data_IF_867775419125
#
_entry.id   IF_867775419125
#
_cell.length_a   1.000
_cell.length_b   1.000
_cell.length_c   1.000
_cell.angle_alpha   90.00
_cell.angle_beta   90.00
_cell.angle_gamma   90.00
#
_symmetry.space_group_name_H-M   'P 1'
#
loop_
_entity.id
_entity.type
_entity.pdbx_description
1 polymer ?
#
# COMPACT_ATOMS: atom_id res chain seq x y z
N UNK A 1 8.34 7.39 59.89
CA UNK A 1 8.61 6.53 58.72
C UNK A 1 7.88 5.95 57.38
N UNK A 2 6.89 6.13 57.56
CA UNK A 2 5.59 5.60 56.80
C UNK A 2 5.28 7.13 55.40
N UNK A 3 5.60 8.36 56.25
CA UNK A 3 5.08 9.42 55.49
C UNK A 3 6.26 9.63 54.41
N UNK A 4 7.60 9.07 54.78
CA UNK A 4 8.82 9.63 53.89
C UNK A 4 8.96 8.30 53.02
N UNK A 5 8.34 7.31 53.22
CA UNK A 5 8.95 6.31 51.98
C UNK A 5 7.31 6.41 50.86
N UNK A 6 6.57 7.48 51.07
CA UNK A 6 5.10 7.38 50.04
C UNK A 6 5.76 8.68 49.45
N UNK A 7 6.22 9.47 49.85
CA UNK A 7 7.13 10.64 48.54
C UNK A 7 8.05 10.27 47.98
N UNK A 8 8.78 9.13 48.47
CA UNK A 8 9.86 8.34 47.59
C UNK A 8 9.38 7.52 46.62
N UNK A 9 8.37 6.88 46.60
CA UNK A 9 7.33 5.80 45.64
C UNK A 9 6.84 6.62 44.75
N UNK A 10 6.39 7.93 45.12
CA UNK A 10 5.85 8.28 44.19
C UNK A 10 6.52 9.35 43.22
N UNK A 11 8.01 9.55 43.33
CA UNK A 11 8.53 10.52 42.90
C UNK A 11 9.66 9.52 41.71
N UNK A 12 9.40 7.68 42.25
CA UNK A 12 9.85 7.06 41.20
C UNK A 12 9.46 6.70 40.22
N UNK A 13 7.64 6.31 40.89
CA UNK A 13 6.50 6.13 39.51
C UNK A 13 6.62 7.31 38.81
N UNK A 14 6.81 9.03 39.16
CA UNK A 14 6.86 9.79 38.58
C UNK A 14 8.42 9.84 37.46
N UNK A 15 8.81 9.17 37.71
CA UNK A 15 10.15 9.08 37.04
C UNK A 15 10.14 8.18 35.96
N UNK A 16 9.50 6.82 36.22
CA UNK A 16 9.22 5.61 35.70
C UNK A 16 8.55 6.10 34.13
N UNK A 17 6.91 7.03 34.41
CA UNK A 17 6.41 7.41 33.69
C UNK A 17 6.76 8.62 32.60
N UNK A 18 7.91 9.55 32.80
CA UNK A 18 8.80 10.35 32.83
C UNK A 18 9.70 10.09 31.16
N UNK A 19 9.87 8.59 31.23
CA UNK A 19 10.43 7.99 30.24
C UNK A 19 10.09 7.50 28.97
N UNK A 20 8.89 7.45 29.17
CA UNK A 20 7.39 6.55 27.89
C UNK A 20 7.28 7.99 27.08
N UNK A 21 8.14 9.37 27.24
CA UNK A 21 7.79 10.54 26.37
C UNK A 21 9.21 11.09 25.74
N UNK A 22 10.11 10.35 26.19
CA UNK A 22 11.18 10.90 25.42
C UNK A 22 11.70 10.01 23.66
N UNK A 23 10.59 10.14 22.90
CA UNK A 23 10.88 9.80 21.94
C UNK A 23 10.74 11.43 21.31
N UNK A 24 11.87 11.95 21.33
CA UNK A 24 11.87 13.73 20.74
C UNK A 24 12.46 13.24 19.13
N UNK A 25 11.17 12.97 18.28
CA UNK A 25 11.96 12.80 17.01
C UNK A 25 11.38 14.59 16.65
N UNK A 26 12.61 14.79 15.89
CA UNK A 26 12.27 16.02 15.84
C UNK A 26 11.49 16.67 14.87
N UNK A 27 10.44 17.54 14.49
CA UNK A 27 10.06 17.90 13.15
C UNK A 27 11.08 18.97 12.70
N UNK A 28 11.08 19.03 11.07
CA UNK A 28 12.46 19.67 10.23
C UNK A 28 11.51 20.53 9.62
N UNK A 29 11.30 21.79 9.67
CA UNK A 29 10.55 22.74 9.31
C UNK A 29 11.21 22.65 7.66
N UNK A 30 10.01 22.92 6.56
CA UNK A 30 10.31 22.60 4.97
C UNK A 30 9.61 23.35 4.56
N UNK A 31 10.47 24.18 3.82
CA UNK A 31 9.86 24.98 2.62
C UNK A 31 9.87 24.60 1.53
N UNK A 32 8.17 24.22 0.93
CA UNK A 32 8.75 23.47 -0.54
C UNK A 32 9.05 24.67 -1.88
N UNK A 33 9.19 25.37 -1.51
CA UNK A 33 9.55 26.50 -2.73
C UNK A 33 10.27 25.79 -3.51
N UNK A 34 10.35 25.98 -5.23
CA UNK A 34 11.81 25.17 -6.05
C UNK A 34 11.48 23.12 -5.64
N UNK A 35 10.86 23.07 -5.17
CA UNK A 35 10.55 21.57 -4.53
C UNK A 35 10.54 20.80 -6.02
N UNK A 36 11.02 19.73 -6.40
CA UNK A 36 10.89 18.98 -7.45
C UNK A 36 10.20 17.56 -7.22
N UNK A 37 9.18 16.90 -7.10
CA UNK A 37 9.19 15.33 -6.80
C UNK A 37 10.24 14.44 -7.82
N UNK A 38 11.28 13.25 -7.36
CA UNK A 38 11.91 12.37 -7.82
C UNK A 38 10.96 11.14 -8.15
N UNK A 39 11.03 10.20 -8.59
CA UNK A 39 10.47 8.87 -8.14
C UNK A 39 11.18 7.69 -9.39
N UNK A 40 11.37 6.55 -8.75
CA UNK A 40 11.43 5.68 -9.98
C UNK A 40 10.64 5.15 -10.78
N UNK A 41 11.44 4.70 -11.86
CA UNK A 41 10.59 3.91 -13.38
C UNK A 41 9.97 2.53 -12.87
N UNK A 42 9.98 1.60 -11.94
CA UNK A 42 9.93 0.62 -11.50
C UNK A 42 8.05 0.61 -11.11
N UNK A 43 7.65 1.68 -10.52
CA UNK A 43 6.45 1.73 -10.34
C UNK A 43 5.60 1.43 -11.22
N UNK A 44 4.22 0.36 -10.77
CA UNK A 44 3.23 0.51 -11.54
C UNK A 44 2.74 1.76 -12.25
N UNK A 45 1.58 1.47 -13.38
CA UNK A 45 0.83 2.43 -13.95
C UNK A 45 -0.29 3.14 -12.82
N UNK A 46 -1.24 2.55 -11.89
CA UNK A 46 -1.34 2.83 -11.10
C UNK A 46 -0.66 3.56 -10.31
N UNK A 47 0.04 3.08 -9.75
CA UNK A 47 1.29 3.79 -8.56
C UNK A 47 1.81 4.56 -9.11
N UNK A 48 2.14 4.68 -10.12
CA UNK A 48 2.62 6.55 -11.05
C UNK A 48 1.70 7.15 -11.17
N UNK A 49 0.44 7.13 -11.03
CA UNK A 49 -1.02 7.83 -11.09
C UNK A 49 -1.09 8.11 -9.56
N UNK A 50 -0.89 7.27 -8.63
CA UNK A 50 -0.72 8.01 -7.35
C UNK A 50 0.10 8.91 -6.99
N UNK A 51 1.44 8.73 -7.34
CA UNK A 51 2.53 9.94 -7.39
C UNK A 51 2.09 11.15 -8.28
N UNK A 52 1.57 11.18 -9.03
CA UNK A 52 0.99 12.03 -9.92
C UNK A 52 0.22 12.89 -8.72
N UNK A 53 -1.30 12.49 -8.74
CA UNK A 53 -2.15 12.54 -7.28
C UNK A 53 -1.60 13.21 -6.26
N UNK A 54 -0.49 12.77 -5.59
CA UNK A 54 0.38 13.14 -4.71
C UNK A 54 1.27 14.67 -4.71
N UNK A 55 1.24 14.25 -6.13
CA UNK A 55 2.15 15.79 -6.61
C UNK A 55 1.40 17.60 -6.75
N UNK A 56 -0.20 16.89 -7.44
CA UNK A 56 -0.96 17.74 -7.59
C UNK A 56 -1.62 17.99 -6.06
N UNK A 57 -2.19 17.30 -5.27
CA UNK A 57 -2.49 17.29 -3.63
C UNK A 57 -1.41 18.30 -3.15
N UNK A 58 -0.24 18.18 -3.53
CA UNK A 58 1.04 18.75 -2.75
C UNK A 58 1.07 20.38 -3.47
N UNK A 59 1.03 20.59 -4.66
CA UNK A 59 0.87 21.67 -5.00
C UNK A 59 -0.19 22.46 -4.94
N UNK A 60 -1.43 21.83 -4.81
CA UNK A 60 -2.08 22.73 -4.06
C UNK A 60 -2.35 23.02 -2.40
N UNK A 61 -2.06 22.06 -1.83
CA UNK A 61 -1.62 22.52 -0.63
C UNK A 61 -0.39 23.92 -0.31
N UNK A 62 0.95 23.69 -1.13
CA UNK A 62 1.88 24.85 -0.83
C UNK A 62 1.17 25.70 -1.95
N UNK A 63 0.48 26.21 -2.99
CA UNK A 63 0.31 27.07 -3.61
C UNK A 63 1.55 27.32 -4.68
N UNK A 64 2.42 25.85 -4.82
CA UNK A 64 3.44 26.23 -6.02
C UNK A 64 3.46 24.75 -6.88
N UNK A 65 4.30 25.22 -8.30
CA UNK A 65 4.19 23.90 -9.21
C UNK A 65 5.12 23.27 -8.76
N UNK A 66 5.08 21.86 -8.22
CA UNK A 66 5.52 21.00 -7.81
C UNK A 66 5.90 20.35 -9.82
N UNK A 67 7.06 20.36 -9.80
CA UNK A 67 7.85 19.57 -11.35
C UNK A 67 7.97 18.23 -10.99
N UNK A 68 7.87 17.29 -11.99
CA UNK A 68 8.19 15.90 -11.27
C UNK A 68 9.30 15.54 -12.81
N UNK A 69 9.71 14.23 -12.03
CA UNK A 69 11.09 13.48 -13.09
C UNK A 69 11.16 12.19 -12.50
N UNK A 70 10.78 11.22 -13.56
CA UNK A 70 11.14 10.05 -13.61
C UNK A 70 12.71 9.44 -13.62
N UNK A 71 13.05 8.28 -12.87
CA UNK A 71 14.62 8.10 -12.85
C UNK A 71 15.14 6.44 -12.93
N UNK A 72 15.92 5.78 -13.43
CA UNK A 72 15.75 4.56 -13.56
C UNK A 72 16.65 4.24 -11.98
N UNK A 73 16.02 3.41 -11.29
CA UNK A 73 16.75 2.98 -9.65
C UNK A 73 17.92 2.36 -9.40
N UNK A 74 18.26 1.70 -10.45
CA UNK A 74 19.27 0.83 -10.68
C UNK A 74 20.29 1.67 -11.58
N UNK A 75 20.50 2.86 -12.45
CA UNK A 75 21.24 3.69 -13.12
C UNK A 75 21.96 4.24 -12.03
N UNK A 76 23.20 4.68 -12.63
CA UNK A 76 24.57 5.49 -12.13
C UNK A 76 23.45 6.58 -10.86
N UNK A 77 24.19 6.25 -9.64
CA UNK A 77 24.15 6.98 -8.40
C UNK A 77 24.43 8.94 -9.24
N UNK A 78 23.22 8.98 -8.65
CA UNK A 78 22.65 10.89 -9.00
C UNK A 78 22.63 12.04 -7.83
N UNK A 79 23.53 12.66 -7.27
CA UNK A 79 23.52 13.23 -6.15
C UNK A 79 21.80 14.29 -6.45
N UNK A 80 21.49 14.85 -7.32
CA UNK A 80 20.27 15.34 -7.85
C UNK A 80 20.23 16.53 -7.39
N UNK A 81 19.14 17.89 -8.00
CA UNK A 81 19.19 18.72 -7.13
C UNK A 81 19.21 19.17 -5.41
N UNK A 82 19.61 20.06 -4.93
CA UNK A 82 19.28 20.04 -3.62
C UNK A 82 17.92 19.97 -2.88
N UNK A 83 16.92 20.49 -3.47
CA UNK A 83 15.76 20.42 -2.98
C UNK A 83 14.74 19.33 -4.09
N UNK A 84 14.93 17.88 -3.09
CA UNK A 84 14.06 16.98 -4.21
C UNK A 84 12.84 16.36 -3.13
N UNK A 85 11.83 15.93 -3.34
CA UNK A 85 11.05 14.73 -2.90
C UNK A 85 11.32 13.35 -3.73
N UNK A 86 11.85 12.85 -2.87
CA UNK A 86 12.07 11.15 -3.27
C UNK A 86 11.05 10.37 -2.56
N UNK A 87 10.75 9.57 -3.99
CA UNK A 87 9.33 8.90 -3.89
C UNK A 87 9.70 7.27 -4.29
N UNK A 88 9.52 6.77 -3.26
CA UNK A 88 10.05 5.42 -3.89
C UNK A 88 11.33 4.77 -3.77
N UNK A 89 11.78 3.87 -4.58
CA UNK A 89 13.01 3.41 -5.14
C UNK A 89 13.89 4.24 -6.05
N UNK A 90 15.07 5.02 -5.53
CA UNK A 90 15.34 5.89 -6.68
C UNK A 90 16.98 5.90 -6.75
N UNK A 91 17.40 6.36 -8.19
CA UNK A 91 18.79 6.40 -8.13
C UNK A 91 19.94 7.74 -6.59
N UNK A 92 19.29 8.45 -6.33
CA UNK A 92 19.54 8.97 -4.87
C UNK A 92 19.90 8.28 -3.76
N UNK A 93 21.54 9.16 -3.09
CA UNK A 93 22.04 8.54 -1.65
C UNK A 93 21.19 8.13 -1.19
N UNK A 94 19.91 9.30 -0.72
CA UNK A 94 18.90 9.18 0.55
C UNK A 94 18.14 8.77 0.65
N UNK A 95 18.11 7.89 -0.23
CA UNK A 95 16.97 6.97 -0.36
C UNK A 95 17.17 5.76 0.13
N UNK A 96 18.52 5.43 -0.73
CA UNK A 96 18.95 4.24 0.22
C UNK A 96 19.59 4.51 1.47
N UNK A 97 19.62 5.51 1.80
CA UNK A 97 20.24 5.73 3.29
C UNK A 97 18.84 5.48 4.17
N UNK A 98 17.81 6.04 3.99
CA UNK A 98 16.56 6.07 4.38
C UNK A 98 16.33 5.15 4.17
N UNK A 99 15.96 3.83 3.32
CA UNK A 99 15.82 2.44 3.72
C UNK A 99 16.68 1.45 4.61
N UNK A 100 17.78 1.85 4.38
CA UNK A 100 18.65 1.31 5.81
C UNK A 100 18.04 1.15 7.24
N UNK A 101 17.27 2.36 7.35
CA UNK A 101 16.81 2.77 8.66
C UNK A 101 15.81 1.20 8.77
N UNK A 102 14.95 1.03 7.74
CA UNK A 102 13.82 0.73 8.22
C UNK A 102 14.29 -1.38 8.12
N UNK A 103 13.13 -1.44 9.20
CA UNK A 103 13.77 -2.98 9.78
C UNK A 103 12.61 -3.85 9.22
N UNK A 104 13.19 -4.81 8.61
CA UNK A 104 12.10 -5.70 7.75
C UNK A 104 11.07 -5.27 7.22
N UNK A 105 9.81 -5.73 7.05
CA UNK A 105 8.72 -4.96 5.81
C UNK A 105 8.27 -3.45 6.94
N UNK A 106 8.49 -2.14 5.64
CA UNK A 106 7.98 -1.08 6.64
C UNK A 106 8.26 -0.30 5.30
N UNK A 107 7.86 1.13 5.42
CA UNK A 107 8.32 2.34 5.07
C UNK A 107 8.73 3.45 5.62
N UNK A 108 9.21 4.48 5.29
CA UNK A 108 10.25 5.71 6.29
C UNK A 108 9.43 6.97 5.07
N UNK A 109 8.99 7.89 6.15
CA UNK A 109 8.93 9.21 5.77
C UNK A 109 9.92 10.53 6.67
N UNK A 110 10.96 10.72 5.96
CA UNK A 110 12.12 11.51 7.16
C UNK A 110 12.49 12.43 5.72
N UNK A 111 13.39 13.53 6.65
CA UNK A 111 14.28 14.62 6.17
C UNK A 111 15.77 13.72 5.95
N UNK A 112 16.42 14.33 5.26
CA UNK A 112 17.57 13.93 4.82
C UNK A 112 18.48 14.97 4.02
N UNK A 113 18.65 16.02 5.07
CA UNK A 113 19.58 17.64 4.67
C UNK A 113 18.57 17.61 3.81
N UNK A 114 18.49 18.46 2.51
CA UNK A 114 17.46 19.40 2.37
C UNK A 114 16.07 18.68 1.61
N UNK A 115 16.87 17.17 1.09
CA UNK A 115 15.50 16.19 0.72
C UNK A 115 14.56 15.74 1.78
N UNK A 116 13.19 15.54 1.30
CA UNK A 116 12.22 15.18 2.12
C UNK A 116 12.31 13.44 1.22
N UNK A 117 12.05 12.55 2.06
CA UNK A 117 12.46 10.85 1.80
C UNK A 117 10.89 10.20 1.95
N UNK A 118 10.26 9.63 0.85
CA UNK A 118 9.25 8.92 1.33
C UNK A 118 9.04 7.95 0.74
N UNK A 119 9.71 6.77 1.20
CA UNK A 119 9.93 5.57 0.53
C UNK A 119 9.40 4.03 1.35
N UNK A 120 9.07 3.00 0.94
CA UNK A 120 9.12 1.51 1.08
C UNK A 120 9.76 0.79 0.99
N UNK A 121 10.05 -0.71 1.56
CA UNK A 121 10.81 -1.61 0.66
C UNK A 121 10.22 -2.31 -0.27
N UNK A 122 8.86 -2.08 -0.41
CA UNK A 122 8.39 -2.67 -1.63
C UNK A 122 7.53 -1.20 -2.59
N UNK A 123 6.92 -1.11 -3.37
CA UNK A 123 6.07 -0.08 -4.42
C UNK A 123 4.97 0.08 -3.36
N UNK A 124 4.28 -1.67 -2.80
CA UNK A 124 3.38 -1.09 -2.30
C UNK A 124 3.23 -0.43 -1.44
N UNK A 125 4.51 -0.43 -0.53
CA UNK A 125 4.76 0.34 1.26
C UNK A 125 5.61 1.79 0.83
N UNK A 126 5.91 2.19 -0.37
CA UNK A 126 5.26 3.40 -0.90
C UNK A 126 4.34 3.73 -0.59
N UNK A 127 3.61 3.57 -1.53
CA UNK A 127 2.13 3.96 -1.65
C UNK A 127 1.64 3.87 -0.23
N UNK A 128 1.31 3.28 0.12
CA UNK A 128 1.36 3.73 2.18
C UNK A 128 1.78 4.96 2.93
N UNK A 129 3.32 4.81 2.19
CA UNK A 129 4.09 6.15 2.76
C UNK A 129 3.27 7.37 2.57
N UNK A 130 2.84 7.32 0.66
CA UNK A 130 2.26 8.87 0.33
C UNK A 130 1.02 8.75 0.98
N UNK A 131 0.19 7.65 1.59
CA UNK A 131 -1.04 7.73 2.03
C UNK A 131 -0.68 8.65 2.92
N UNK A 132 -0.02 7.68 4.36
CA UNK A 132 0.73 8.38 5.49
C UNK A 132 0.62 10.00 5.34
N UNK A 133 1.73 10.40 4.61
CA UNK A 133 2.22 11.76 4.12
C UNK A 133 1.18 12.70 3.88
N UNK A 134 0.27 12.47 2.99
CA UNK A 134 -1.13 12.95 2.99
C UNK A 134 -2.06 13.01 3.81
N UNK A 135 -2.24 12.43 4.61
CA UNK A 135 -3.15 12.15 5.85
C UNK A 135 -2.59 13.19 7.00
N UNK A 136 -1.58 12.85 6.83
CA UNK A 136 -0.59 13.72 8.28
C UNK A 136 -0.33 15.25 8.03
N UNK A 137 0.11 15.57 6.34
CA UNK A 137 0.76 17.06 6.43
C UNK A 137 -0.07 17.86 5.36
N UNK A 138 -1.11 16.83 3.96
CA UNK A 138 -1.37 17.61 3.62
C UNK A 138 -2.77 18.09 3.86
N UNK A 139 -3.40 17.91 4.94
CA UNK A 139 -4.51 18.58 5.73
C UNK A 139 -4.67 20.02 6.04
N UNK A 140 -5.80 20.41 6.16
CA UNK A 140 -5.70 22.09 6.58
C UNK A 140 -5.29 22.84 5.69
N UNK A 141 -5.44 24.40 6.20
CA UNK A 141 -5.27 25.29 4.99
C UNK A 141 -3.67 25.55 3.84
N UNK A 142 -4.09 26.08 3.00
CA UNK A 142 -2.67 26.26 2.25
C UNK A 142 -2.11 26.55 3.04
N UNK A 143 -0.30 26.10 2.24
CA UNK A 143 1.06 26.52 3.50
C UNK A 143 2.19 26.19 2.47
N UNK A 144 2.88 27.05 2.34
CA UNK A 144 4.19 26.46 1.54
C UNK A 144 4.77 25.94 2.46
N UNK A 145 5.04 25.97 3.59
CA UNK A 145 5.89 25.42 4.60
C UNK A 145 5.55 24.32 5.11
N UNK A 146 5.96 23.08 5.74
CA UNK A 146 5.43 22.01 6.61
C UNK A 146 6.59 21.75 7.66
N UNK A 147 5.84 21.13 8.95
CA UNK A 147 6.77 20.63 9.77
C UNK A 147 6.84 19.19 9.35
N UNK A 148 7.62 18.78 9.11
CA UNK A 148 7.94 17.09 8.57
C UNK A 148 8.82 16.30 9.42
N UNK A 149 8.27 15.16 10.07
CA UNK A 149 9.04 14.67 11.21
C UNK A 149 10.21 14.39 10.60
N UNK A 150 11.72 13.85 11.25
CA UNK A 150 12.76 13.89 11.01
C UNK A 150 12.94 12.69 10.89
N UNK A 151 11.79 11.70 11.38
CA UNK A 151 12.18 10.17 11.26
C UNK A 151 10.86 9.75 11.83
N UNK A 152 10.15 9.24 10.83
CA UNK A 152 8.68 8.38 11.07
C UNK A 152 9.41 7.00 10.32
N UNK A 153 8.79 6.08 10.93
CA UNK A 153 9.15 4.51 10.55
C UNK A 153 7.73 3.72 10.76
N UNK A 154 6.76 2.98 9.88
CA UNK A 154 5.82 2.08 9.74
C UNK A 154 6.94 0.73 9.55
N UNK A 155 6.79 -0.58 10.88
CA UNK A 155 6.84 -1.64 10.13
C UNK A 155 5.63 -2.85 10.15
N UNK A 156 5.83 -2.83 9.04
CA UNK A 156 4.04 -3.81 8.74
C UNK A 156 4.45 -5.52 8.93
N UNK A 157 3.18 -5.55 9.80
CA UNK A 157 2.80 -7.61 9.26
C UNK A 157 2.37 -7.56 7.85
N UNK A 158 3.16 -8.60 7.46
CA UNK A 158 2.91 -8.88 6.01
C UNK A 158 2.63 -10.38 5.71
N UNK A 159 1.42 -10.72 4.62
CA UNK A 159 0.82 -12.06 4.83
C UNK A 159 1.92 -12.36 3.08
N UNK A 160 2.69 -13.56 3.35
CA UNK A 160 3.55 -13.77 2.28
C UNK A 160 2.20 -14.73 1.19
N UNK A 161 2.30 -14.45 0.27
CA UNK A 161 1.97 -15.84 -0.85
C UNK A 161 2.96 -16.26 -1.64
N UNK A 162 2.43 -17.96 -1.39
CA UNK A 162 2.84 -18.52 -2.23
C UNK A 162 1.60 -19.67 -2.84
N UNK A 163 2.65 -20.65 -3.45
CA UNK A 163 1.70 -21.68 -4.08
C UNK A 163 0.76 -22.55 -3.30
N UNK A 164 0.70 -22.31 -1.78
CA UNK A 164 -0.63 -22.72 -1.11
C UNK A 164 -1.86 -21.80 -1.11
N UNK A 165 -2.03 -20.57 -1.57
CA UNK A 165 -3.04 -20.00 -1.26
C UNK A 165 -4.08 -20.58 -2.54
N UNK A 166 -5.42 -20.52 -2.78
CA UNK A 166 -6.29 -21.15 -3.51
C UNK A 166 -7.43 -19.78 -3.82
N UNK A 167 -7.62 -19.73 -5.25
CA UNK A 167 -8.87 -18.41 -5.83
C UNK A 167 -10.10 -19.30 -5.49
N UNK A 168 -11.02 -18.80 -4.53
CA UNK A 168 -12.57 -19.03 -3.98
C UNK A 168 -12.97 -18.48 -5.06
N UNK A 169 -14.19 -18.82 -5.89
CA UNK A 169 -15.37 -18.53 -6.49
C UNK A 169 -16.92 -19.03 -5.74
N UNK A 170 -17.35 -18.20 -6.18
CA UNK A 170 -18.60 -18.66 -6.15
C UNK A 170 -19.37 -19.76 -6.55
N UNK A 171 -19.37 -20.99 -5.79
CA UNK A 171 -19.61 -22.49 -6.20
C UNK A 171 -21.06 -22.57 -7.22
N UNK A 172 -21.55 -21.55 -7.72
CA UNK A 172 -23.30 -21.79 -8.50
C UNK A 172 -22.92 -21.52 -10.03
N UNK A 173 -21.27 -20.71 -9.97
CA UNK A 173 -20.53 -20.65 -11.44
C UNK A 173 -20.26 -21.87 -11.81
N UNK A 174 -20.11 -23.50 -10.56
CA UNK A 174 -20.01 -24.48 -11.82
C UNK A 174 -20.90 -25.03 -12.25
N UNK A 175 -20.64 -25.25 -13.88
CA UNK A 175 -22.21 -26.38 -14.44
C UNK A 175 -22.81 -25.43 -15.43
N UNK A 176 -22.82 -23.79 -15.30
CA UNK A 176 -22.34 -23.43 -17.27
C UNK A 176 -21.94 -23.96 -17.99
N UNK A 177 -23.86 -24.75 -19.02
CA UNK A 177 -22.36 -25.48 -19.72
C UNK A 177 -22.20 -24.91 -21.46
N UNK A 178 -22.61 -23.21 -21.58
CA UNK A 178 -22.55 -22.57 -22.53
C UNK A 178 -21.38 -21.22 -22.31
N UNK A 179 -21.08 -21.26 -21.72
CA UNK A 179 -20.03 -19.84 -21.31
C UNK A 179 -19.34 -20.21 -20.04
N UNK A 180 -17.70 -20.32 -19.90
CA UNK A 180 -17.17 -20.75 -19.01
C UNK A 180 -17.18 -19.30 -17.84
N UNK A 181 -17.76 -19.62 -17.02
CA UNK A 181 -18.16 -17.59 -16.05
C UNK A 181 -16.38 -16.52 -16.25
N UNK A 182 -16.67 -15.28 -16.50
CA UNK A 182 -16.26 -14.91 -16.99
C UNK A 182 -15.39 -14.44 -15.48
N UNK A 183 -15.62 -14.45 -14.52
CA UNK A 183 -14.62 -14.53 -13.09
C UNK A 183 -13.78 -15.34 -13.34
N UNK A 184 -14.18 -16.77 -13.23
CA UNK A 184 -13.48 -18.39 -13.22
C UNK A 184 -12.52 -18.18 -14.69
N UNK A 185 -12.95 -17.25 -15.42
CA UNK A 185 -11.92 -17.36 -16.58
C UNK A 185 -10.40 -16.32 -16.47
N UNK A 186 -10.98 -15.16 -16.14
CA UNK A 186 -9.85 -13.93 -15.39
C UNK A 186 -9.02 -14.10 -14.46
N UNK A 187 -9.62 -14.90 -13.66
CA UNK A 187 -8.60 -15.46 -12.40
C UNK A 187 -7.67 -16.58 -13.06
N UNK A 188 -8.07 -17.54 -14.03
CA UNK A 188 -7.14 -18.34 -14.54
C UNK A 188 -6.42 -17.30 -15.85
N UNK A 189 -6.54 -16.60 -16.52
CA UNK A 189 -5.47 -15.77 -17.01
C UNK A 189 -4.82 -14.81 -15.56
N UNK A 190 -4.95 -14.45 -14.32
CA UNK A 190 -4.24 -13.81 -13.61
C UNK A 190 -3.05 -14.79 -12.95
N UNK A 191 -3.69 -15.91 -13.11
CA UNK A 191 -2.51 -16.94 -12.52
C UNK A 191 -1.59 -17.22 -13.20
N UNK A 192 -1.90 -17.28 -14.41
CA UNK A 192 -0.43 -17.44 -15.67
C UNK A 192 0.37 -16.45 -15.72
N UNK A 193 -0.23 -15.10 -15.24
CA UNK A 193 -0.17 -13.74 -15.10
C UNK A 193 1.61 -14.05 -13.78
N UNK A 194 1.57 -14.67 -13.04
CA UNK A 194 1.62 -15.30 -11.87
C UNK A 194 3.26 -16.29 -12.08
N UNK A 195 3.48 -16.65 -13.08
CA UNK A 195 4.43 -17.95 -13.51
C UNK A 195 5.68 -17.78 -13.32
N UNK A 196 6.17 -16.65 -12.88
CA UNK A 196 7.31 -16.09 -12.46
C UNK A 196 7.41 -15.84 -11.67
N UNK A 197 6.56 -16.27 -10.64
CA UNK A 197 6.48 -15.90 -9.13
C UNK A 197 6.40 -17.17 -8.20
N UNK A 198 6.91 -17.14 -6.74
CA UNK A 198 6.32 -18.53 -6.42
C UNK A 198 4.77 -18.47 -5.84
N UNK A 199 4.56 -17.61 -6.36
CA UNK A 199 2.92 -17.71 -6.24
C UNK A 199 2.47 -18.23 -7.69
N UNK A 200 3.29 -18.76 -8.50
CA UNK A 200 3.12 -19.88 -9.67
C UNK A 200 2.30 -20.91 -9.28
N UNK A 201 1.33 -21.98 -9.60
CA UNK A 201 0.54 -22.58 -9.41
C UNK A 201 -0.81 -22.64 -8.21
N UNK A 202 -0.83 -21.37 -8.13
CA UNK A 202 -2.42 -21.35 -7.27
C UNK A 202 -3.50 -22.45 -8.37
N UNK A 203 -4.60 -22.44 -6.90
CA UNK A 203 -5.62 -23.34 -7.95
C UNK A 203 -7.13 -22.50 -8.15
N UNK A 204 -7.77 -22.32 -8.95
CA UNK A 204 -9.31 -22.35 -8.69
C UNK A 204 -10.23 -23.01 -8.39
N UNK A 205 -10.91 -22.52 -7.26
CA UNK A 205 -11.49 -23.89 -6.58
C UNK A 205 -13.25 -23.37 -6.20
N UNK A 206 -13.98 -23.92 -6.14
CA UNK A 206 -15.41 -23.07 -5.91
C UNK A 206 -15.61 -22.96 -3.97
N UNK A 207 -16.34 -22.67 -3.57
CA UNK A 207 -17.15 -22.07 -2.45
C UNK A 207 -17.66 -23.33 -1.88
N UNK A 208 -16.86 -23.95 -1.66
CA UNK A 208 -17.21 -25.52 -0.98
C UNK A 208 -17.04 -25.70 0.67
N UNK A 209 -15.49 -25.27 0.85
CA UNK A 209 -14.71 -25.79 1.88
C UNK A 209 -13.96 -24.54 2.46
N UNK A 210 -13.78 -24.16 3.52
CA UNK A 210 -13.18 -23.15 4.36
C UNK A 210 -11.69 -23.52 4.53
N UNK A 211 -10.49 -22.90 3.97
CA UNK A 211 -8.93 -23.01 4.03
C UNK A 211 -8.84 -21.83 4.44
N UNK A 212 -7.16 -22.03 5.50
CA UNK A 212 -6.33 -20.94 5.71
C UNK A 212 -5.82 -20.31 4.66
N UNK A 213 -5.84 -20.58 3.77
CA UNK A 213 -4.77 -19.43 2.36
C UNK A 213 -5.84 -19.02 1.42
N UNK A 214 -6.80 -18.36 1.73
CA UNK A 214 -8.21 -18.27 0.30
C UNK A 214 -7.67 -16.72 -0.45
N UNK A 215 -8.06 -16.42 -1.75
CA UNK A 215 -8.08 -15.09 -2.30
C UNK A 215 -9.92 -15.38 -2.92
N UNK A 216 -10.91 -14.77 -2.19
CA UNK A 216 -11.93 -14.45 -2.23
C UNK A 216 -12.34 -13.87 -3.19
N UNK A 217 -13.03 -14.39 -4.34
CA UNK A 217 -13.36 -13.56 -5.59
C UNK A 217 -14.25 -13.20 -5.66
N UNK A 218 -14.84 -11.94 -6.14
CA UNK A 218 -16.48 -11.48 -6.43
C UNK A 218 -17.67 -12.08 -5.40
N UNK A 219 -18.36 -12.41 -5.25
CA UNK A 219 -19.73 -13.07 -4.31
C UNK A 219 -19.50 -14.04 -3.75
N UNK A 220 -18.68 -14.99 -3.58
CA UNK A 220 -18.37 -16.15 -3.13
C UNK A 220 -18.89 -15.83 -1.22
N UNK A 221 -19.28 -16.96 -0.87
CA UNK A 221 -20.18 -16.98 0.37
C UNK A 221 -18.80 -17.59 1.47
N UNK A 222 -17.86 -16.37 1.92
CA UNK A 222 -17.40 -15.79 2.96
C UNK A 222 -17.76 -14.74 3.89
N UNK A 223 -17.15 -15.01 5.18
CA UNK A 223 -17.38 -13.71 5.80
C UNK A 223 -16.93 -12.86 5.64
N UNK A 224 -15.84 -12.42 5.00
CA UNK A 224 -15.09 -11.46 4.85
C UNK A 224 -15.57 -10.60 3.43
N UNK A 225 -15.68 -11.47 2.41
CA UNK A 225 -16.35 -11.43 1.23
C UNK A 225 -17.88 -10.81 1.54
N UNK A 226 -18.26 -11.30 2.15
CA UNK A 226 -20.03 -10.73 2.46
C UNK A 226 -20.10 -9.29 2.97
N UNK A 227 -19.21 -9.17 4.31
CA UNK A 227 -18.87 -8.41 5.18
C UNK A 227 -18.76 -7.15 3.85
N UNK A 228 -17.71 -7.28 3.20
CA UNK A 228 -17.25 -6.03 2.68
C UNK A 228 -17.92 -5.70 1.32
N UNK A 229 -18.49 -6.25 0.73
CA UNK A 229 -19.88 -6.44 -0.85
C UNK A 229 -21.17 -5.64 0.02
N UNK A 230 -21.72 -6.02 1.52
CA UNK A 230 -22.37 -5.71 1.96
C UNK A 230 -22.26 -3.87 2.01
N UNK A 231 -21.47 -3.38 2.08
CA UNK A 231 -21.33 -1.86 2.13
C UNK A 231 -20.82 -1.44 0.92
N UNK A 232 -20.22 -2.09 -0.31
CA UNK A 232 -19.76 -1.48 -1.57
C UNK A 232 -21.16 -0.61 -2.53
N UNK A 233 -20.77 0.31 -2.94
CA UNK A 233 -21.36 0.29 -4.22
C UNK A 233 -21.22 -0.57 -5.48
N UNK A 234 -22.16 -0.63 -6.12
CA UNK A 234 -22.09 -1.66 -7.55
C UNK A 234 -21.16 -1.10 -8.35
N UNK A 235 -20.11 -0.17 -8.41
CA UNK A 235 -19.25 0.36 -9.14
C UNK A 235 -17.64 0.24 -8.48
N UNK A 236 -17.51 -0.10 -7.09
CA UNK A 236 -16.32 -0.20 -6.69
C UNK A 236 -15.67 -1.74 -7.00
N UNK A 237 -14.40 -1.64 -6.83
CA UNK A 237 -13.56 -2.69 -6.85
C UNK A 237 -12.31 -2.25 -5.94
N UNK A 238 -11.58 -3.35 -6.04
CA UNK A 238 -10.25 -3.53 -5.44
C UNK A 238 -9.55 -4.27 -4.65
N UNK A 239 -9.11 -4.66 -3.55
CA UNK A 239 -8.29 -5.54 -3.26
C UNK A 239 -8.66 -5.47 -1.18
N UNK A 240 -8.58 -6.05 -0.05
CA UNK A 240 -8.61 -6.31 1.12
C UNK A 240 -8.41 -7.06 1.57
N UNK A 241 -7.24 -7.18 2.82
CA UNK A 241 -6.50 -8.36 3.58
C UNK A 241 -7.68 -8.47 4.96
N UNK A 242 -8.11 -9.33 5.09
CA UNK A 242 -9.06 -9.20 6.40
C UNK A 242 -9.29 -10.74 6.82
N UNK A 243 -8.57 -11.27 8.05
CA UNK A 243 -8.57 -11.99 8.50
C UNK A 243 -7.72 -13.43 8.58
N UNK A 244 -6.73 -12.38 7.77
CA UNK A 244 -5.85 -13.96 6.48
C UNK A 244 -5.96 -13.96 5.66
N UNK A 245 -6.91 -13.93 5.32
CA UNK A 245 -7.79 -13.94 3.98
C UNK A 245 -7.38 -12.61 2.94
N UNK A 246 -7.52 -12.69 1.98
CA UNK A 246 -7.35 -11.80 0.47
C UNK A 246 -8.61 -11.93 -0.50
N UNK A 247 -9.42 -11.04 -0.55
CA UNK A 247 -10.55 -10.55 -0.90
C UNK A 247 -10.79 -9.54 -1.96
N UNK A 248 -10.95 -10.26 -3.28
CA UNK A 248 -11.16 -9.06 -4.86
C UNK A 248 -12.69 -8.92 -4.82
N UNK A 249 -13.21 -8.16 -3.79
CA UNK A 249 -14.41 -8.25 -4.22
C UNK A 249 -15.53 -7.10 -5.83
N UNK A 250 -16.51 -7.26 -5.86
CA UNK A 250 -17.25 -6.74 -7.06
C UNK A 250 -18.13 -7.73 -6.94
N UNK A 251 -19.26 -6.19 -7.51
CA UNK A 251 -20.80 -6.57 -7.35
C UNK A 251 -21.09 -7.05 -8.27
N UNK A 252 -20.46 -7.41 -9.29
CA UNK A 252 -21.05 -7.74 -10.94
C UNK A 252 -19.76 -7.81 -12.00
N UNK A 253 -20.05 -8.40 -12.91
CA UNK A 253 -18.47 -8.85 -13.76
C UNK A 253 -17.56 -8.41 -14.46
N UNK A 254 -18.23 -6.83 -14.53
CA UNK A 254 -17.13 -5.77 -14.78
C UNK A 254 -16.35 -5.64 -13.29
N UNK A 255 -16.41 -5.11 -12.44
CA UNK A 255 -15.58 -4.81 -10.99
C UNK A 255 -15.10 -5.99 -10.84
N UNK A 256 -15.60 -7.04 -10.95
CA UNK A 256 -14.67 -8.58 -10.64
C UNK A 256 -13.99 -8.64 -11.38
N UNK A 257 -13.75 -8.40 -12.61
CA UNK A 257 -12.38 -8.00 -13.36
C UNK A 257 -11.64 -7.03 -13.57
N UNK A 258 -12.41 -5.87 -13.14
CA UNK A 258 -11.49 -4.51 -12.69
C UNK A 258 -10.45 -5.27 -10.61
N UNK A 259 -11.09 -5.65 -10.17
CA UNK A 259 -10.23 -6.37 -8.80
C UNK A 259 -9.12 -7.23 -9.76
N UNK A 260 -9.74 -8.06 -10.36
CA UNK A 260 -8.64 -8.94 -10.41
C UNK A 260 -6.84 -8.45 -11.29
N UNK A 261 -7.40 -7.25 -12.47
CA UNK A 261 -6.42 -6.44 -13.01
C UNK A 261 -6.11 -6.10 -11.49
N UNK A 262 -6.41 -4.84 -10.91
CA UNK A 262 -6.13 -4.61 -9.88
C UNK A 262 -5.02 -5.34 -8.82
N UNK A 263 -5.83 -6.35 -8.17
CA UNK A 263 -4.71 -6.91 -7.62
C UNK A 263 -3.57 -7.82 -8.21
N UNK A 264 -3.47 -8.09 -9.69
CA UNK A 264 -2.07 -7.98 -10.48
C UNK A 264 -1.23 -6.76 -10.19
N UNK A 265 -1.85 -6.05 -10.05
CA UNK A 265 -0.72 -4.33 -10.01
C UNK A 265 -0.67 -4.88 -8.55
N UNK A 266 -1.16 -4.85 -7.58
CA UNK A 266 -0.58 -4.53 -6.32
C UNK A 266 0.00 -5.97 -5.85
N UNK A 267 0.48 -6.84 -6.32
CA UNK A 267 1.02 -7.89 -6.84
C UNK A 267 2.72 -7.47 -7.24
N UNK A 268 2.06 -7.12 -8.04
CA UNK A 268 3.62 -6.71 -8.82
C UNK A 268 4.25 -5.94 -7.99
N UNK A 269 3.77 -4.64 -7.71
CA UNK A 269 4.53 -3.48 -6.53
C UNK A 269 4.70 -3.83 -4.93
N UNK A 270 4.40 -5.15 -4.66
CA UNK A 270 4.53 -6.21 -3.49
C UNK A 270 5.60 -6.84 -3.52
N UNK A 271 6.29 -7.27 -5.00
CA UNK A 271 7.25 -8.03 -5.14
C UNK A 271 8.86 -7.76 -4.07
N UNK A 272 9.18 -8.17 -3.88
CA UNK A 272 10.65 -7.85 -2.81
C UNK A 272 11.66 -9.62 -3.33
N UNK A 273 12.80 -8.98 -2.98
CA UNK A 273 13.88 -10.00 -2.75
C UNK A 273 14.52 -10.40 -1.71
N UNK A 274 14.59 -11.81 -1.50
CA UNK A 274 14.79 -12.10 -0.66
C UNK A 274 15.76 -13.32 -0.71
N UNK A 275 17.03 -13.90 0.00
CA UNK A 275 17.92 -14.93 -0.16
C UNK A 275 17.90 -15.07 -2.28
N UNK A 276 17.91 -14.72 -3.01
CA UNK A 276 18.16 -14.53 -4.24
C UNK A 276 16.81 -14.58 -5.13
N UNK A 277 15.68 -14.78 -4.65
CA UNK A 277 14.41 -15.75 -4.58
C UNK A 277 13.65 -14.05 -4.47
N UNK A 278 12.39 -14.04 -5.82
CA UNK A 278 11.69 -12.99 -5.77
C UNK A 278 10.21 -13.44 -5.14
N UNK A 279 9.84 -13.20 -4.20
CA UNK A 279 8.70 -13.38 -2.99
C UNK A 279 7.79 -12.22 -3.04
N UNK A 280 6.58 -12.58 -3.18
CA UNK A 280 5.31 -11.49 -2.76
C UNK A 280 4.51 -11.57 -1.53
N UNK A 281 4.28 -10.04 -0.42
CA UNK A 281 4.05 -9.83 0.42
C UNK A 281 3.00 -9.09 0.41
N UNK A 282 1.71 -9.02 0.80
CA UNK A 282 0.87 -7.62 0.72
C UNK A 282 0.73 -7.49 2.53
N UNK A 283 0.12 -5.80 3.22
CA UNK A 283 0.60 -5.92 4.11
C UNK A 283 -1.12 -6.66 4.52
N UNK A 284 -0.80 -7.17 5.84
CA UNK A 284 -2.02 -8.33 6.66
C UNK A 284 -3.02 -7.28 7.11
N UNK A 285 -3.07 -5.99 6.87
CA UNK A 285 -4.57 -4.71 7.28
C UNK A 285 -4.66 -4.00 5.58
N UNK A 286 -4.28 -4.35 4.58
CA UNK A 286 -3.63 -3.92 3.23
C UNK A 286 -5.38 -3.68 2.88
N UNK A 287 -5.73 -2.90 2.90
CA UNK A 287 -7.30 -2.29 2.08
C UNK A 287 -7.19 -1.06 1.51
N UNK A 288 -7.50 -1.32 -0.28
CA UNK A 288 -7.92 -0.50 -1.15
C UNK A 288 -9.58 -0.76 -2.11
N UNK A 289 -9.91 0.38 -2.35
CA UNK A 289 -11.01 0.07 -2.62
C UNK A 289 -10.67 1.30 -4.15
N UNK A 290 -11.46 1.22 -4.83
CA UNK A 290 -10.95 2.00 -6.25
C UNK A 290 -13.19 2.35 -6.85
N UNK A 291 -13.03 3.10 -6.91
CA UNK A 291 -14.46 3.60 -8.02
C UNK A 291 -14.35 3.82 -9.07
N UNK A 292 -14.83 3.19 -10.10
CA UNK A 292 -15.15 3.02 -11.65
C UNK A 292 -15.73 4.36 -11.97
N UNK A 293 -15.27 5.66 -12.34
CA UNK A 293 -15.79 6.98 -12.58
C UNK A 293 -16.37 6.79 -14.36
N UNK A 294 -16.00 6.13 -14.57
CA UNK A 294 -16.32 5.63 -16.22
C UNK A 294 -17.34 4.88 -16.57
N UNK A 295 -17.81 4.13 -15.05
CA UNK A 295 -18.86 3.03 -15.31
C UNK A 295 -20.08 3.87 -15.74
N UNK A 296 -20.70 3.85 -16.69
CA UNK A 296 -22.23 4.33 -17.19
C UNK A 296 -22.69 2.81 -17.23
N UNK A 297 -22.46 1.76 -16.99
CA UNK A 297 -23.22 0.61 -16.42
C UNK A 297 -24.07 0.62 -14.88
N UNK A 298 -24.48 1.91 -14.74
CA UNK A 298 -25.97 1.54 -14.06
C UNK A 298 -26.31 -0.16 -14.76
N UNK A 299 -26.05 -1.16 -14.36
CA UNK A 299 -26.57 -2.60 -14.92
C UNK A 299 -28.23 -2.41 -14.03
N UNK A 300 -28.91 -2.13 -15.10
CA UNK A 300 -30.47 -2.24 -14.93
C UNK A 300 -30.70 -4.11 -14.76
N UNK A 301 -30.85 -4.61 -13.36
CA UNK A 301 -31.00 -5.61 -13.21
C UNK A 301 -32.41 -5.16 -12.50
N UNK A 302 -33.29 -5.56 -12.43
CA UNK A 302 -34.49 -5.44 -11.49
C UNK A 302 -34.52 -6.71 -10.61
#
# INVERSE_FOLDING_TARGET
>A
MKRTLSLLLCIVMLASVAVLFSSCGGAKEVDFTDYRLVYGNDLSDPAAAEVQTFADALSKKTGEKIGMKKVNPTGDTDEGDELEILVGNTNRPETAKALKKVKGHGYIVTVIGSKVVVAGTTNLLTLMALDYFTETYLGGEESVTMKIATEKQSKMEMLELDNKWSFIHDSTLEGSFDQINVEIQETKKLIDKFADLRASSMVVQPDTESRDKEIVVGLANRDAARELNAVMSVVEYGVSVKNGKIVLPGLNDGMIVKSLKYFREVVRDSVYESDGEMLVALPADFTRLLTDTESTHVTDFP
#
